data_IF_032820573064
#
_entry.id   IF_032820573064
#
_cell.length_a   1.000
_cell.length_b   1.000
_cell.length_c   1.000
_cell.angle_alpha   90.00
_cell.angle_beta   90.00
_cell.angle_gamma   90.00
#
_symmetry.space_group_name_H-M   'P 1'
#
loop_
_entity.id
_entity.type
_entity.pdbx_description
1 polymer ?
#
# COMPACT_ATOMS: atom_id res chain seq x y z
N UNK A 1 -14.77 -14.01 -5.70
CA UNK A 1 -13.39 -14.71 -5.34
C UNK A 1 -13.63 -14.85 -4.00
N UNK A 2 -12.82 -16.24 -3.30
CA UNK A 2 -13.01 -16.09 -1.98
C UNK A 2 -11.92 -15.09 -1.33
N UNK A 3 -11.19 -14.02 -2.31
CA UNK A 3 -9.41 -13.46 -1.79
C UNK A 3 -10.57 -11.79 -1.75
N UNK A 4 -10.91 -11.61 -3.07
CA UNK A 4 -11.71 -10.25 -3.07
C UNK A 4 -13.21 -10.28 -3.43
N UNK A 5 -14.42 -10.02 -1.97
CA UNK A 5 -15.71 -10.01 -2.06
C UNK A 5 -16.13 -8.82 -1.22
N UNK A 6 -17.64 -8.65 -1.63
CA UNK A 6 -18.15 -7.96 -0.73
C UNK A 6 -18.75 -8.64 0.70
N UNK A 7 -18.27 -7.81 1.59
CA UNK A 7 -18.60 -8.40 2.85
C UNK A 7 -20.20 -8.15 3.20
N UNK A 8 -20.88 -8.84 4.22
CA UNK A 8 -21.69 -8.29 4.64
C UNK A 8 -22.37 -6.83 5.45
N UNK A 9 -21.37 -6.48 5.73
CA UNK A 9 -21.63 -4.43 5.76
C UNK A 9 -21.31 -3.91 4.95
N UNK A 10 -21.58 -4.68 3.60
CA UNK A 10 -21.03 -3.76 2.27
C UNK A 10 -19.41 -3.27 1.96
N UNK A 11 -18.80 -3.29 2.66
CA UNK A 11 -17.34 -3.49 2.23
C UNK A 11 -16.64 -4.34 1.10
N UNK A 12 -15.50 -3.80 0.84
CA UNK A 12 -14.99 -4.81 -0.10
C UNK A 12 -13.44 -4.80 0.88
N UNK A 13 -13.57 -6.64 1.19
CA UNK A 13 -12.60 -7.84 1.16
C UNK A 13 -12.05 -8.24 0.88
N UNK A 14 -10.62 -7.96 0.93
CA UNK A 14 -9.04 -8.18 0.53
C UNK A 14 -8.89 -8.88 1.03
N UNK A 15 -8.57 -10.73 0.28
CA UNK A 15 -7.62 -11.50 1.64
C UNK A 15 -6.52 -12.37 0.69
N UNK A 16 -5.68 -12.10 1.13
CA UNK A 16 -4.11 -12.73 1.14
C UNK A 16 -3.98 -13.68 1.99
N UNK A 17 -3.27 -15.10 1.58
CA UNK A 17 -3.21 -15.94 2.49
C UNK A 17 -1.48 -16.20 2.23
N UNK A 18 -0.72 -16.51 3.30
CA UNK A 18 0.83 -16.70 3.54
C UNK A 18 1.35 -17.28 1.64
N UNK A 19 0.71 -19.11 1.82
CA UNK A 19 0.77 -19.48 0.50
C UNK A 19 0.27 -19.23 -0.56
N UNK A 20 -0.54 -18.03 -0.61
CA UNK A 20 -1.39 -17.44 -2.09
C UNK A 20 -0.46 -17.01 -3.11
N UNK A 21 -1.91 -16.19 -3.78
CA UNK A 21 -1.54 -15.87 -5.25
C UNK A 21 0.05 -15.54 -5.03
N UNK A 22 0.62 -15.14 -6.47
CA UNK A 22 2.01 -13.90 -6.77
C UNK A 22 1.09 -13.98 -8.45
N UNK A 23 1.79 -12.71 -8.09
CA UNK A 23 1.49 -12.02 -10.01
C UNK A 23 2.97 -12.68 -10.58
N UNK A 24 3.94 -13.29 -10.11
CA UNK A 24 4.96 -13.76 -10.95
C UNK A 24 5.65 -14.72 -9.63
N UNK A 25 6.66 -15.31 -10.63
CA UNK A 25 7.87 -16.57 -10.14
C UNK A 25 8.95 -15.52 -9.67
N UNK A 26 8.99 -14.00 -9.81
CA UNK A 26 10.13 -13.08 -8.98
C UNK A 26 8.95 -12.22 -7.69
N UNK A 27 7.87 -12.35 -7.41
CA UNK A 27 7.36 -11.79 -6.90
C UNK A 27 7.59 -12.62 -5.52
N UNK A 28 8.30 -11.72 -4.55
CA UNK A 28 7.89 -12.35 -2.93
C UNK A 28 6.99 -12.36 -1.88
N UNK A 29 6.17 -11.46 -1.78
CA UNK A 29 4.71 -11.90 -1.70
C UNK A 29 3.40 -11.91 -2.13
N UNK A 30 2.80 -13.11 -1.47
CA UNK A 30 1.02 -12.82 -2.15
C UNK A 30 0.38 -11.30 -1.84
N UNK A 31 -0.10 -11.46 -2.84
CA UNK A 31 -1.29 -10.22 -2.50
C UNK A 31 -2.82 -10.22 -3.13
N UNK A 32 -3.91 -9.60 -2.79
CA UNK A 32 -4.87 -9.72 -3.12
C UNK A 32 -5.60 -7.92 -3.07
N UNK A 33 -5.36 -7.01 -4.00
CA UNK A 33 -5.32 -5.72 -4.29
C UNK A 33 -5.74 -5.12 -5.22
N UNK A 34 -6.49 -3.87 -5.30
CA UNK A 34 -7.28 -3.66 -6.55
C UNK A 34 -6.15 -2.29 -6.93
N UNK A 35 -6.02 -1.65 -7.60
CA UNK A 35 -5.15 -1.34 -8.85
C UNK A 35 -5.82 -0.16 -9.55
N UNK A 36 -5.69 0.95 -9.50
CA UNK A 36 -6.27 1.86 -10.17
C UNK A 36 -5.78 1.95 -11.57
N UNK A 37 -6.74 1.96 -12.55
CA UNK A 37 -6.41 1.71 -14.01
C UNK A 37 -6.98 2.92 -14.97
N UNK A 38 -6.44 4.06 -15.65
CA UNK A 38 -7.27 4.87 -16.13
C UNK A 38 -7.25 4.52 -17.57
N UNK A 39 -6.90 3.55 -18.07
CA UNK A 39 -7.17 3.13 -19.46
C UNK A 39 -8.15 2.93 -19.51
N UNK A 40 -9.51 2.92 -19.20
CA UNK A 40 -10.95 2.73 -18.96
C UNK A 40 -11.04 1.30 -19.65
N UNK A 41 -10.14 0.31 -19.34
CA UNK A 41 -10.27 -1.14 -20.10
C UNK A 41 -10.02 -1.12 -21.42
N UNK A 42 -8.98 -0.71 -22.10
CA UNK A 42 -8.31 -0.35 -23.04
C UNK A 42 -7.05 -1.47 -22.87
N UNK A 43 -7.33 -2.93 -22.79
CA UNK A 43 -6.19 -3.68 -23.06
C UNK A 43 -4.70 -3.40 -24.19
N UNK A 44 -5.11 -2.42 -24.95
CA UNK A 44 -3.91 -2.22 -25.98
C UNK A 44 -3.21 -1.40 -25.03
N UNK A 45 -3.57 -0.75 -24.10
CA UNK A 45 -2.27 0.56 -23.18
C UNK A 45 -1.47 -0.26 -22.29
N UNK A 46 -0.63 0.05 -21.72
CA UNK A 46 0.60 -0.80 -21.10
C UNK A 46 0.15 -0.90 -19.93
N UNK A 47 0.64 -1.69 -18.77
CA UNK A 47 -0.20 -1.34 -17.22
C UNK A 47 1.33 -0.44 -16.71
N UNK A 48 2.12 -0.47 -17.22
CA UNK A 48 3.43 0.38 -16.75
C UNK A 48 4.02 1.53 -17.89
N UNK A 49 4.88 2.21 -17.22
CA UNK A 49 5.84 2.81 -18.11
C UNK A 49 4.68 4.40 -18.20
N UNK A 50 5.50 5.64 -18.57
CA UNK A 50 4.39 6.82 -18.84
C UNK A 50 3.59 6.52 -20.29
N UNK A 51 2.38 6.21 -19.65
CA UNK A 51 1.07 6.27 -20.80
C UNK A 51 -0.38 6.97 -20.02
N UNK A 52 -1.29 6.93 -20.80
CA UNK A 52 -2.77 6.78 -20.92
C UNK A 52 -3.39 6.25 -19.35
N UNK A 53 -2.82 5.10 -19.07
CA UNK A 53 -3.23 4.48 -17.91
C UNK A 53 -2.54 4.63 -16.33
N UNK A 54 -1.60 5.37 -16.69
CA UNK A 54 -0.71 5.88 -15.49
C UNK A 54 -0.59 7.43 -15.03
N UNK A 55 -0.53 7.59 -14.02
CA UNK A 55 -0.40 8.63 -13.65
C UNK A 55 1.61 9.42 -13.26
N UNK A 56 1.39 10.38 -13.31
CA UNK A 56 2.99 11.10 -12.92
C UNK A 56 2.54 11.90 -11.85
N UNK A 57 3.41 12.50 -11.29
CA UNK A 57 3.58 13.69 -10.16
C UNK A 57 3.90 14.79 -11.02
N UNK A 58 3.34 16.17 -10.63
CA UNK A 58 3.38 17.46 -11.72
C UNK A 58 4.96 18.09 -11.75
N UNK A 59 5.72 17.62 -10.67
CA UNK A 59 7.15 17.77 -10.66
C UNK A 59 7.86 17.23 -12.34
N UNK A 60 7.14 15.96 -12.83
CA UNK A 60 8.01 15.48 -13.95
C UNK A 60 7.90 16.65 -15.11
N UNK A 61 8.39 16.08 -16.17
CA UNK A 61 9.03 16.74 -17.29
C UNK A 61 7.27 16.84 -17.89
N UNK A 62 7.01 18.14 -18.57
CA UNK A 62 5.94 18.39 -19.02
C UNK A 62 5.83 16.95 -20.20
N UNK A 63 6.53 16.60 -21.19
CA UNK A 63 6.08 15.29 -21.63
C UNK A 63 5.47 14.00 -21.36
N UNK A 64 6.34 13.75 -20.06
CA UNK A 64 5.83 12.47 -18.81
C UNK A 64 3.90 13.07 -18.34
N UNK A 65 4.46 14.54 -18.17
CA UNK A 65 2.42 15.15 -17.82
C UNK A 65 1.50 14.69 -19.26
N UNK A 66 2.30 14.98 -20.22
CA UNK A 66 1.29 15.07 -21.26
C UNK A 66 1.07 13.47 -21.96
N UNK A 67 2.14 12.50 -21.53
CA UNK A 67 1.49 11.41 -22.23
C UNK A 67 0.93 10.90 -21.17
N UNK A 68 0.63 11.08 -19.62
CA UNK A 68 0.28 10.16 -18.49
C UNK A 68 -1.25 11.01 -18.69
N UNK A 69 -2.03 9.26 -18.28
CA UNK A 69 -3.58 9.67 -17.46
C UNK A 69 -3.94 10.36 -16.98
N UNK A 70 -3.18 10.88 -15.67
CA UNK A 70 -3.84 11.59 -14.99
C UNK A 70 -2.02 12.22 -14.30
N UNK A 71 -2.11 13.56 -13.21
CA UNK A 71 -1.25 14.54 -12.81
C UNK A 71 -1.72 13.87 -11.54
N UNK A 72 -0.61 14.19 -10.40
CA UNK A 72 -0.88 13.92 -9.09
C UNK A 72 -2.10 12.93 -8.99
N UNK A 73 -2.04 12.81 -7.54
CA UNK A 73 -3.14 11.93 -7.54
C UNK A 73 -3.33 11.92 -5.29
N UNK A 74 -4.70 11.92 -5.14
CA UNK A 74 -5.20 11.80 -3.58
C UNK A 74 -5.60 10.67 -3.63
N UNK A 75 -5.29 9.49 -2.51
CA UNK A 75 -6.20 8.23 -2.24
C UNK A 75 -6.58 8.76 -0.58
N UNK A 76 -7.96 8.40 -0.55
CA UNK A 76 -8.43 8.18 1.05
C UNK A 76 -9.25 7.05 0.76
N UNK A 77 -9.16 6.12 1.84
CA UNK A 77 -9.63 4.82 2.48
C UNK A 77 -9.92 4.95 3.95
N UNK A 78 -11.21 4.24 3.86
CA UNK A 78 -11.31 3.66 5.54
C UNK A 78 -11.60 2.67 5.38
N UNK A 79 -11.12 2.00 6.27
CA UNK A 79 -10.52 0.21 6.53
C UNK A 79 -10.69 -0.26 7.41
N UNK A 80 -10.76 -1.55 7.93
CA UNK A 80 -10.35 -1.93 8.77
C UNK A 80 -9.82 -3.38 8.95
N UNK A 81 -8.29 -3.36 9.35
CA UNK A 81 -7.57 -4.90 9.24
C UNK A 81 -8.62 -6.00 10.29
N UNK A 82 -8.72 -6.78 9.47
CA UNK A 82 -9.66 -8.17 10.18
C UNK A 82 -8.72 -8.80 10.92
N UNK A 83 -7.49 -9.29 10.11
CA UNK A 83 -6.62 -10.65 10.28
C UNK A 83 -5.49 -10.25 10.17
N UNK A 84 -4.25 -10.74 10.90
CA UNK A 84 -2.67 -10.78 10.20
C UNK A 84 -1.95 -11.87 10.89
N UNK A 85 -0.91 -12.31 10.26
CA UNK A 85 -0.56 -13.76 10.49
C UNK A 85 0.52 -13.07 11.88
N UNK A 86 0.62 -14.32 13.07
CA UNK A 86 0.65 -14.35 14.14
C UNK A 86 2.27 -14.98 14.32
N UNK A 87 2.44 -16.04 13.07
CA UNK A 87 3.59 -16.80 12.87
C UNK A 87 4.28 -16.23 11.86
N UNK A 88 6.06 -16.09 11.44
CA UNK A 88 6.73 -16.25 10.59
C UNK A 88 7.67 -15.71 11.21
N UNK A 89 8.39 -15.10 10.01
CA UNK A 89 9.85 -14.22 10.65
C UNK A 89 9.79 -13.15 11.26
N UNK A 90 9.87 -12.88 11.77
CA UNK A 90 10.56 -11.29 13.02
C UNK A 90 10.12 -10.00 12.12
N UNK A 91 10.23 -10.26 11.07
CA UNK A 91 10.50 -8.76 10.26
C UNK A 91 9.25 -8.79 9.50
N UNK A 92 8.47 -9.92 9.53
CA UNK A 92 7.40 -9.69 8.24
C UNK A 92 6.37 -10.21 9.28
N UNK A 93 5.99 -10.68 10.37
CA UNK A 93 4.89 -11.45 11.09
C UNK A 93 4.14 -10.08 11.40
N UNK A 94 2.53 -10.51 11.28
CA UNK A 94 1.77 -9.38 11.96
C UNK A 94 1.25 -8.52 10.92
N UNK A 95 2.47 -7.99 9.88
CA UNK A 95 2.40 -7.35 8.81
C UNK A 95 1.19 -7.58 7.62
N UNK A 96 0.79 -6.13 7.29
CA UNK A 96 -0.25 -5.84 6.01
C UNK A 96 0.17 -4.83 5.73
N UNK A 97 0.43 -4.37 4.05
CA UNK A 97 -0.15 -2.84 3.40
C UNK A 97 -1.43 -3.57 2.98
N UNK A 98 -1.43 -1.52 3.50
CA UNK A 98 -3.32 -0.99 3.40
C UNK A 98 -3.20 -0.20 2.36
N UNK A 99 -2.48 0.27 1.80
CA UNK A 99 -2.10 1.52 1.07
C UNK A 99 -0.93 1.18 0.22
N UNK A 100 -0.62 1.97 -1.16
CA UNK A 100 0.91 1.95 -2.17
C UNK A 100 0.48 3.08 -3.08
N UNK A 101 1.87 3.57 -3.46
CA UNK A 101 1.92 4.10 -4.87
C UNK A 101 2.75 3.35 -5.57
N UNK A 102 2.28 2.67 -6.69
CA UNK A 102 3.55 1.95 -7.26
C UNK A 102 4.11 2.54 -8.48
N UNK A 103 4.80 2.44 -8.88
CA UNK A 103 6.02 3.20 -9.91
C UNK A 103 6.50 2.21 -10.53
N UNK A 104 7.40 2.40 -11.92
CA UNK A 104 7.34 1.20 -12.68
C UNK A 104 8.83 0.79 -11.93
N UNK A 105 9.73 1.00 -11.15
CA UNK A 105 10.78 0.13 -10.69
C UNK A 105 10.78 0.67 -8.77
N UNK A 106 9.72 1.36 -8.28
CA UNK A 106 10.06 1.98 -6.94
C UNK A 106 8.78 1.76 -6.59
N UNK A 107 8.56 2.23 -5.39
CA UNK A 107 7.42 2.09 -4.35
C UNK A 107 7.55 3.29 -3.63
N UNK A 108 6.98 4.77 -4.17
CA UNK A 108 7.00 6.12 -3.31
C UNK A 108 5.98 5.56 -2.18
N UNK A 109 5.22 5.16 -2.07
CA UNK A 109 4.43 4.84 -0.48
C UNK A 109 4.46 3.24 -0.62
N UNK A 110 4.70 2.29 0.51
CA UNK A 110 3.92 1.92 1.02
C UNK A 110 3.41 1.82 2.56
N UNK A 111 2.32 1.94 2.84
CA UNK A 111 1.33 2.60 3.90
C UNK A 111 1.30 0.80 4.62
N UNK A 112 2.08 0.65 6.00
CA UNK A 112 1.38 -0.86 6.70
C UNK A 112 1.33 -0.80 7.95
N UNK A 113 0.17 -1.03 8.13
CA UNK A 113 -0.72 -1.96 9.96
C UNK A 113 0.48 -3.03 10.14
N UNK A 114 1.01 -3.26 11.20
CA UNK A 114 1.33 -4.31 11.48
C UNK A 114 0.89 -4.34 13.51
N UNK A 115 0.83 -5.53 13.60
CA UNK A 115 0.33 -6.04 15.24
C UNK A 115 1.43 -6.96 15.45
N UNK A 116 1.97 -6.67 16.02
CA UNK A 116 3.04 -7.95 17.00
C UNK A 116 2.59 -9.19 17.98
N UNK A 117 3.00 -9.99 18.01
CA UNK A 117 2.27 -11.28 18.56
C UNK A 117 2.35 -10.32 19.88
N UNK A 118 1.15 -11.60 20.77
CA UNK A 118 0.82 -10.80 22.45
C UNK A 118 0.71 -9.06 22.55
N UNK A 119 0.48 -8.42 21.43
CA UNK A 119 -0.16 -7.16 21.48
C UNK A 119 -1.56 -7.04 20.79
N UNK A 120 -2.83 -6.32 21.55
CA UNK A 120 -4.24 -5.76 21.25
C UNK A 120 -4.30 -5.02 20.02
N UNK A 121 -2.84 -4.02 20.21
CA UNK A 121 -3.13 -2.67 18.84
C UNK A 121 -1.99 -3.06 18.22
N UNK A 122 -2.12 -2.25 17.10
CA UNK A 122 -1.31 -2.26 15.78
C UNK A 122 -0.33 -1.10 15.66
N UNK A 123 0.52 -0.67 14.91
CA UNK A 123 1.36 0.03 14.92
C UNK A 123 1.00 0.98 13.15
N UNK A 124 1.26 1.79 12.99
CA UNK A 124 1.07 2.61 11.29
C UNK A 124 2.78 2.89 10.91
N UNK A 125 2.75 2.39 9.86
CA UNK A 125 3.88 3.48 9.44
C UNK A 125 4.55 3.17 7.75
N UNK A 126 5.14 4.07 7.22
CA UNK A 126 5.44 3.93 5.80
C UNK A 126 6.76 3.85 5.18
N UNK A 127 7.06 3.25 4.68
CA UNK A 127 8.00 3.46 3.47
C UNK A 127 7.92 3.87 2.28
N UNK A 128 8.96 4.87 1.87
CA UNK A 128 9.30 5.69 0.62
C UNK A 128 10.53 5.38 0.15
N UNK A 129 10.63 4.85 -0.94
CA UNK A 129 11.53 4.63 -1.76
C UNK A 129 11.41 5.49 -2.76
N UNK A 130 12.94 6.57 -2.79
CA UNK A 130 13.16 7.79 -3.35
C UNK A 130 13.85 7.09 -4.83
N UNK A 131 13.49 7.74 -5.68
CA UNK A 131 14.14 6.98 -7.29
C UNK A 131 15.25 7.42 -7.46
N UNK A 132 16.06 6.55 -8.16
CA UNK A 132 17.56 7.03 -8.57
C UNK A 132 18.49 6.23 -7.71
N UNK A 133 18.08 4.92 -7.10
CA UNK A 133 18.71 4.06 -6.22
C UNK A 133 18.90 4.70 -4.86
N UNK A 134 18.21 5.93 -4.68
CA UNK A 134 19.07 6.22 -3.03
C UNK A 134 17.96 5.30 -2.37
N UNK A 135 18.33 5.04 -0.70
CA UNK A 135 18.28 4.52 0.46
C UNK A 135 16.83 4.59 0.61
N UNK A 136 16.06 3.28 0.83
CA UNK A 136 14.32 3.52 1.25
C UNK A 136 14.63 4.37 2.76
N UNK A 137 13.52 4.83 2.84
CA UNK A 137 12.84 5.39 4.14
C UNK A 137 11.96 4.98 4.60
N UNK A 138 12.03 5.13 5.80
CA UNK A 138 10.69 4.64 7.34
C UNK A 138 10.40 5.62 7.90
N UNK A 139 9.25 5.84 8.10
CA UNK A 139 8.57 7.13 8.97
C UNK A 139 7.20 6.17 9.25
N UNK A 140 7.45 6.23 10.72
CA UNK A 140 6.41 6.05 12.08
C UNK A 140 5.76 6.72 11.98
N UNK A 141 4.20 6.40 12.24
CA UNK A 141 3.12 7.48 12.29
C UNK A 141 2.51 7.25 13.59
N UNK A 142 2.18 5.74 14.09
CA UNK A 142 1.11 5.44 15.53
C UNK A 142 2.74 4.55 15.89
N UNK A 143 3.41 4.52 16.68
CA UNK A 143 3.75 3.22 17.21
C UNK A 143 5.54 3.12 16.40
N UNK A 144 6.34 1.66 15.94
CA UNK A 144 7.00 1.64 15.93
C UNK A 144 7.01 0.01 14.73
N UNK A 145 7.88 0.44 13.99
CA UNK A 145 7.80 -0.31 12.86
C UNK A 145 8.67 -1.68 13.70
N UNK A 146 9.78 -1.35 14.42
CA UNK A 146 10.25 -2.72 15.23
C UNK A 146 9.75 -3.94 15.50
N UNK A 147 10.29 -5.23 15.61
CA UNK A 147 9.48 -5.90 15.87
C UNK A 147 9.86 -6.69 17.43
N UNK A 148 10.82 -6.12 18.22
CA UNK A 148 10.40 -5.80 19.23
C UNK A 148 10.26 -4.57 20.36
N UNK A 149 9.38 -3.26 19.66
CA UNK A 149 8.73 -2.80 20.18
C UNK A 149 7.55 -2.61 20.82
N UNK A 150 7.79 -1.98 21.93
CA UNK A 150 6.38 -2.16 23.24
C UNK A 150 4.99 -1.70 21.90
N UNK A 151 3.93 -2.19 22.83
CA UNK A 151 2.59 -1.98 21.93
C UNK A 151 2.16 -0.49 22.43
N UNK A 152 1.76 0.26 21.43
CA UNK A 152 1.37 1.44 20.90
C UNK A 152 0.50 1.76 21.90
N UNK A 153 0.40 2.82 22.74
CA UNK A 153 -0.69 3.44 23.26
C UNK A 153 -1.98 4.03 22.37
N UNK A 154 -1.74 4.57 21.44
CA UNK A 154 -2.27 4.67 20.48
C UNK A 154 -2.38 4.15 18.80
N UNK A 155 -2.38 2.83 19.08
CA UNK A 155 -2.35 1.88 17.93
C UNK A 155 -3.94 1.58 17.64
N UNK A 156 -3.75 0.74 16.76
CA UNK A 156 -5.40 0.45 15.98
C UNK A 156 -4.96 -1.42 15.82
N UNK A 157 -6.63 -1.86 17.09
CA UNK A 157 -7.56 -2.83 17.21
C UNK A 157 -7.71 -3.48 16.08
N UNK A 158 -6.99 -5.11 16.18
CA UNK A 158 -7.88 -5.77 14.95
C UNK A 158 -9.89 -5.33 14.65
N UNK A 159 -10.42 -5.09 13.81
CA UNK A 159 -11.41 -4.84 13.42
C UNK A 159 -11.89 -3.59 13.99
N UNK A 160 -10.89 -2.47 14.66
CA UNK A 160 -11.01 -1.09 14.25
C UNK A 160 -10.95 -0.75 12.99
N UNK A 161 -11.99 0.59 12.64
CA UNK A 161 -12.65 0.87 11.24
C UNK A 161 -11.83 2.71 11.91
N UNK A 162 -10.76 2.34 10.46
CA UNK A 162 -9.95 3.65 10.73
C UNK A 162 -9.76 4.32 9.21
N UNK A 163 -9.25 5.17 9.03
CA UNK A 163 -9.26 6.57 7.41
C UNK A 163 -7.71 6.50 7.54
N UNK A 164 -7.32 6.32 6.19
CA UNK A 164 -6.59 7.35 5.74
C UNK A 164 -6.09 7.71 4.77
N UNK A 165 -5.25 9.27 4.07
CA UNK A 165 -5.07 9.38 3.14
C UNK A 165 -3.55 9.72 2.73
N UNK A 166 -3.45 9.39 1.32
CA UNK A 166 -1.98 9.47 0.75
C UNK A 166 -2.36 10.48 -0.39
N UNK A 167 -1.56 11.53 -0.32
CA UNK A 167 -2.21 13.22 -1.51
C UNK A 167 -0.48 13.12 -1.72
N UNK A 168 -0.72 13.40 -3.15
CA UNK A 168 0.80 13.48 -4.17
C UNK A 168 0.45 15.12 -4.77
N UNK A 169 1.01 16.48 -4.46
CA UNK A 169 0.80 17.56 -5.07
C UNK A 169 2.36 17.76 -5.40
N UNK A 170 3.12 17.74 -7.00
CA UNK A 170 4.20 18.38 -7.57
C UNK A 170 5.24 17.27 -6.78
N UNK A 171 6.29 17.64 -5.93
CA UNK A 171 7.20 17.18 -5.23
C UNK A 171 7.25 16.88 -3.57
N UNK A 172 6.11 16.87 -3.33
CA UNK A 172 5.08 16.88 -1.72
C UNK A 172 4.49 15.75 -1.86
N UNK A 173 4.84 14.55 -1.00
CA UNK A 173 3.87 13.35 -0.97
C UNK A 173 3.67 13.53 0.55
N UNK A 174 2.37 13.45 0.78
CA UNK A 174 1.69 13.32 2.33
C UNK A 174 0.96 12.01 2.86
N UNK A 175 1.34 11.69 3.88
CA UNK A 175 0.65 10.73 4.44
C UNK A 175 0.15 10.84 5.67
#
# INVERSE_FOLDING_TARGET
>A
SRFFYTANDGGMTFKSEIDGYKTSTNTSYTRSELREMLRAGDTSIDTSGVNENNWVFSSAPSAAQNAAGGVDGNMKATVAVNHVTSTGDSGQVGRVIIGQIHASSDEPVRLYYRLLPGHDKGSIYFAHEPGNGNAEQWYEMIGSRSSSASEPSDGIALNEVFSYEIDVQGDTLTV
#
